data_IF_976890283650
#
_entry.id   IF_976890283650
#
_cell.length_a   1.000
_cell.length_b   1.000
_cell.length_c   1.000
_cell.angle_alpha   90.00
_cell.angle_beta   90.00
_cell.angle_gamma   90.00
#
_symmetry.space_group_name_H-M   'P 1'
#
loop_
_entity.id
_entity.type
_entity.pdbx_description
1 polymer ?
#
# COMPACT_ATOMS: atom_id res chain seq x y z
N UNK A 1 -51.66 -19.26 -7.82
CA UNK A 1 -51.13 -18.01 -7.17
C UNK A 1 -49.68 -17.85 -8.56
N UNK A 2 -49.92 -17.30 -9.55
CA UNK A 2 -48.64 -16.76 -10.56
C UNK A 2 -47.89 -15.77 -10.09
N UNK A 3 -46.91 -15.88 -9.68
CA UNK A 3 -45.44 -14.57 -9.13
C UNK A 3 -45.71 -14.08 -10.60
N UNK A 4 -46.34 -12.52 -9.96
CA UNK A 4 -46.11 -11.61 -10.81
C UNK A 4 -44.94 -10.48 -10.72
N UNK A 5 -43.45 -10.92 -10.65
CA UNK A 5 -42.39 -10.34 -10.79
C UNK A 5 -42.65 -9.61 -12.26
N UNK A 6 -42.81 -8.12 -12.55
CA UNK A 6 -42.61 -7.63 -13.73
C UNK A 6 -40.84 -7.81 -13.54
N UNK A 7 -40.35 -7.89 -15.30
CA UNK A 7 -39.18 -8.18 -15.60
C UNK A 7 -38.26 -6.72 -15.52
N UNK A 8 -38.66 -5.79 -14.84
CA UNK A 8 -38.19 -4.31 -14.87
C UNK A 8 -37.53 -4.16 -13.88
N UNK A 9 -37.50 -5.04 -12.54
CA UNK A 9 -36.65 -4.74 -11.33
C UNK A 9 -35.47 -5.10 -11.53
N UNK A 10 -34.82 -5.51 -12.59
CA UNK A 10 -33.71 -6.10 -12.83
C UNK A 10 -32.41 -5.45 -13.81
N UNK A 11 -33.28 -3.63 -14.01
CA UNK A 11 -32.32 -3.42 -14.99
C UNK A 11 -31.33 -1.89 -14.56
N UNK A 12 -31.47 -1.61 -13.35
CA UNK A 12 -30.29 -0.09 -12.94
C UNK A 12 -29.28 -1.14 -12.03
N UNK A 13 -29.09 -2.15 -12.21
CA UNK A 13 -27.90 -3.03 -11.65
C UNK A 13 -26.41 -2.93 -12.45
N UNK A 14 -26.72 -2.03 -13.59
CA UNK A 14 -25.40 -2.21 -14.78
C UNK A 14 -25.10 -0.66 -14.73
N UNK A 15 -25.51 0.13 -14.18
CA UNK A 15 -25.06 1.54 -14.97
C UNK A 15 -24.21 2.13 -13.60
N UNK A 16 -23.45 1.75 -12.40
CA UNK A 16 -22.77 2.04 -11.74
C UNK A 16 -21.36 1.84 -11.70
N UNK A 17 -20.65 1.44 -12.52
CA UNK A 17 -19.32 1.29 -12.54
C UNK A 17 -18.05 2.03 -13.01
N UNK A 18 -18.66 3.30 -13.55
CA UNK A 18 -17.42 4.50 -14.01
C UNK A 18 -17.05 4.45 -12.43
N UNK A 19 -15.94 3.74 -12.40
CA UNK A 19 -14.90 3.58 -11.27
C UNK A 19 -14.26 4.81 -11.52
N UNK A 20 -14.30 6.05 -10.77
CA UNK A 20 -13.06 6.93 -10.57
C UNK A 20 -11.69 6.09 -10.00
N UNK A 21 -10.72 5.89 -11.01
CA UNK A 21 -10.00 5.55 -10.80
C UNK A 21 -8.97 6.13 -10.09
N UNK A 22 -9.13 6.34 -9.23
CA UNK A 22 -8.16 7.19 -8.35
C UNK A 22 -6.89 6.90 -8.51
N UNK A 23 -5.71 7.89 -9.30
CA UNK A 23 -4.41 7.82 -9.38
C UNK A 23 -3.91 7.23 -7.88
N UNK A 24 -3.10 5.82 -7.70
CA UNK A 24 -2.72 5.71 -6.87
C UNK A 24 -1.24 6.20 -6.16
N UNK A 25 -1.05 6.42 -5.30
CA UNK A 25 0.21 7.46 -4.46
C UNK A 25 1.57 6.64 -5.12
N UNK A 26 2.43 7.72 -5.55
CA UNK A 26 3.75 7.26 -6.02
C UNK A 26 4.28 6.67 -5.26
N UNK A 27 5.69 5.68 -5.76
CA UNK A 27 6.67 5.26 -4.48
C UNK A 27 7.00 5.91 -3.36
N UNK A 28 7.27 7.30 -3.85
CA UNK A 28 7.87 8.28 -2.96
C UNK A 28 7.10 9.01 -2.38
N UNK A 29 5.98 8.94 -2.76
CA UNK A 29 4.84 9.75 -1.85
C UNK A 29 4.13 8.68 -0.81
N UNK A 30 4.12 7.42 -0.50
CA UNK A 30 4.16 6.07 -0.07
C UNK A 30 5.14 6.41 0.77
N UNK A 31 6.43 6.27 0.33
CA UNK A 31 7.30 6.90 1.21
C UNK A 31 7.78 7.52 2.54
N UNK A 32 7.45 8.97 2.02
CA UNK A 32 7.29 10.07 2.83
C UNK A 32 6.34 9.62 3.89
N UNK A 33 4.83 9.08 3.40
CA UNK A 33 3.80 9.34 4.51
C UNK A 33 4.42 8.09 5.41
N UNK A 34 4.72 7.02 4.84
CA UNK A 34 4.65 5.74 5.85
C UNK A 34 5.91 5.21 6.37
N UNK A 35 7.27 5.25 5.61
CA UNK A 35 8.59 5.26 5.86
C UNK A 35 9.63 6.14 6.30
N UNK A 36 9.36 7.41 5.96
CA UNK A 36 10.45 7.93 6.32
C UNK A 36 10.73 8.77 7.79
N UNK A 37 9.64 8.11 8.52
CA UNK A 37 9.70 9.02 9.53
C UNK A 37 11.00 7.43 10.51
N UNK A 38 11.26 6.28 10.19
CA UNK A 38 12.02 5.72 10.83
C UNK A 38 13.18 5.16 9.79
N UNK A 39 13.10 5.16 8.63
CA UNK A 39 14.20 5.41 8.01
C UNK A 39 14.58 6.71 7.32
N UNK A 40 14.58 7.62 7.31
CA UNK A 40 14.65 9.37 7.12
C UNK A 40 14.33 9.40 5.75
N UNK A 41 14.59 10.06 4.82
CA UNK A 41 14.47 10.62 3.58
C UNK A 41 15.20 10.08 2.54
N UNK A 42 16.18 9.95 3.19
CA UNK A 42 17.78 9.01 2.47
C UNK A 42 18.04 7.59 2.68
N UNK A 43 17.13 7.04 3.67
CA UNK A 43 16.69 5.37 3.80
C UNK A 43 17.67 5.31 4.42
N UNK A 44 18.67 5.91 5.21
CA UNK A 44 19.65 5.41 6.02
C UNK A 44 19.05 4.60 7.56
N UNK A 45 18.09 5.21 7.84
CA UNK A 45 17.67 4.91 9.27
C UNK A 45 18.19 5.53 10.51
N UNK A 46 19.05 7.29 9.90
CA UNK A 46 19.33 7.70 10.93
C UNK A 46 18.27 8.64 12.44
N UNK A 47 17.70 8.53 11.74
CA UNK A 47 16.19 9.64 12.32
C UNK A 47 16.40 9.21 13.84
N UNK A 48 16.21 9.46 14.64
CA UNK A 48 15.84 9.21 16.28
C UNK A 48 15.34 8.26 16.78
N UNK A 49 13.95 7.68 15.65
CA UNK A 49 13.12 6.56 15.89
C UNK A 49 13.85 5.61 15.39
N UNK A 50 14.63 5.79 14.00
CA UNK A 50 15.03 4.76 13.37
C UNK A 50 16.24 4.20 14.42
N UNK A 51 17.09 5.04 15.14
CA UNK A 51 18.47 4.51 16.25
C UNK A 51 17.53 3.81 17.25
N UNK A 52 16.29 4.22 17.50
CA UNK A 52 15.74 3.69 18.48
C UNK A 52 15.31 2.37 18.48
N UNK A 53 14.72 2.28 17.54
CA UNK A 53 13.95 0.92 17.17
C UNK A 53 15.05 -0.12 16.06
N UNK A 54 16.61 0.42 15.92
CA UNK A 54 17.54 -0.18 15.01
C UNK A 54 16.59 -0.07 13.64
N UNK A 55 16.40 0.67 13.04
CA UNK A 55 16.00 0.29 11.76
C UNK A 55 17.38 0.50 10.61
N UNK A 56 16.89 -0.32 9.91
CA UNK A 56 18.29 -0.94 8.83
C UNK A 56 18.04 -0.09 7.54
N UNK A 57 19.45 0.55 7.68
CA UNK A 57 20.00 1.06 6.47
C UNK A 57 19.50 0.77 5.05
N UNK A 58 18.39 1.39 4.40
CA UNK A 58 17.84 0.50 3.09
C UNK A 58 18.88 0.69 2.40
N UNK A 59 19.61 1.81 1.71
CA UNK A 59 21.08 2.08 1.12
C UNK A 59 22.23 1.24 1.15
N UNK A 60 22.07 0.11 1.95
CA UNK A 60 23.00 -1.10 2.24
C UNK A 60 22.13 -2.07 1.50
N UNK A 61 23.01 -2.28 0.45
CA UNK A 61 22.88 -3.45 -1.02
C UNK A 61 22.95 -5.16 -0.44
N UNK A 62 24.11 -4.74 0.58
CA UNK A 62 24.31 -6.41 1.99
C UNK A 62 22.91 -6.55 2.73
N UNK A 63 22.04 -5.65 2.96
CA UNK A 63 21.04 -5.54 4.62
C UNK A 63 19.68 -6.17 3.52
N UNK A 64 19.48 -6.01 2.74
CA UNK A 64 17.98 -6.76 1.76
C UNK A 64 18.69 -8.07 1.45
N UNK A 65 20.09 -8.64 1.21
CA UNK A 65 20.19 -9.84 0.54
C UNK A 65 20.09 -10.88 1.35
N UNK A 66 20.64 -10.58 2.98
CA UNK A 66 20.33 -11.79 4.28
C UNK A 66 18.70 -11.92 4.71
N UNK A 67 17.75 -11.21 4.62
CA UNK A 67 16.56 -11.43 4.86
C UNK A 67 15.94 -12.65 3.55
N UNK A 68 15.81 -13.91 3.77
CA UNK A 68 15.13 -14.86 2.74
C UNK A 68 13.76 -15.31 4.00
N UNK A 69 13.06 -16.03 3.14
CA UNK A 69 11.65 -16.15 3.27
C UNK A 69 11.95 -17.45 4.54
N UNK A 70 13.26 -18.09 4.43
CA UNK A 70 13.46 -18.89 5.18
C UNK A 70 13.65 -18.70 6.85
N UNK A 71 13.64 -17.45 6.69
CA UNK A 71 14.22 -16.80 8.22
C UNK A 71 13.07 -15.95 8.47
N UNK A 72 12.09 -15.65 7.99
CA UNK A 72 11.09 -15.25 8.51
C UNK A 72 9.74 -16.02 9.34
#
# INVERSE_FOLDING_TARGET
MRSRYPAFVLVPLLAGATAFAAAAPSAAQNYDKHCASCHGADGKGQTRLGRKSGAKNLTDKSGTGKLTDAEL
#
